data_IF_175841466417
#
_entry.id   IF_175841466417
#
_cell.length_a   1.000
_cell.length_b   1.000
_cell.length_c   1.000
_cell.angle_alpha   90.00
_cell.angle_beta   90.00
_cell.angle_gamma   90.00
#
_symmetry.space_group_name_H-M   'P 1'
#
loop_
_entity.id
_entity.type
_entity.pdbx_description
1 polymer ?
#
# COMPACT_ATOMS: atom_id res chain seq x y z
N UNK A 1 58.82 -13.19 34.89
CA UNK A 1 58.13 -11.47 34.39
C UNK A 1 58.18 -10.88 33.19
N UNK A 2 58.67 -11.07 32.43
CA UNK A 2 59.32 -10.51 31.40
C UNK A 2 58.28 -11.12 30.35
N UNK A 3 57.98 -12.62 30.70
CA UNK A 3 57.12 -13.06 29.31
C UNK A 3 55.55 -12.48 29.42
N UNK A 4 55.03 -12.32 30.76
CA UNK A 4 53.45 -12.43 30.92
C UNK A 4 52.96 -10.71 30.61
N UNK A 5 54.14 -9.70 30.99
CA UNK A 5 54.00 -8.03 30.41
C UNK A 5 53.92 -7.74 29.09
N UNK A 6 54.85 -8.64 28.17
CA UNK A 6 54.92 -8.61 27.02
C UNK A 6 53.54 -9.01 26.48
N UNK A 7 52.73 -10.40 26.55
CA UNK A 7 51.62 -10.59 26.20
C UNK A 7 50.59 -10.00 26.88
N UNK A 8 50.34 -9.16 27.94
CA UNK A 8 49.46 -8.33 28.40
C UNK A 8 49.82 -6.77 27.54
N UNK A 9 50.88 -6.22 27.22
CA UNK A 9 51.08 -5.39 26.12
C UNK A 9 50.06 -5.86 24.71
N UNK A 10 50.67 -6.64 24.09
CA UNK A 10 50.03 -7.41 22.76
C UNK A 10 48.79 -7.15 22.82
N UNK A 11 47.79 -8.08 23.85
CA UNK A 11 46.53 -8.05 24.31
C UNK A 11 45.74 -6.98 24.25
N UNK A 12 46.31 -5.98 24.97
CA UNK A 12 45.84 -4.67 24.66
C UNK A 12 46.12 -4.02 23.75
N UNK A 13 46.90 -4.00 23.18
CA UNK A 13 46.91 -3.68 21.58
C UNK A 13 45.70 -4.33 20.52
N UNK A 14 45.92 -5.71 20.64
CA UNK A 14 45.17 -5.95 19.73
C UNK A 14 43.40 -5.40 20.02
N UNK A 15 43.17 -5.38 21.51
CA UNK A 15 41.76 -4.87 22.05
C UNK A 15 41.65 -3.59 21.33
N UNK A 16 42.47 -2.77 21.40
CA UNK A 16 42.50 -1.26 21.00
C UNK A 16 42.54 -1.38 19.20
N UNK A 17 43.25 -2.17 18.80
CA UNK A 17 43.00 -2.42 17.38
C UNK A 17 41.33 -2.86 16.93
N UNK A 18 40.86 -3.87 17.92
CA UNK A 18 39.35 -3.98 17.56
C UNK A 18 38.30 -2.85 17.93
N UNK A 19 38.81 -2.08 18.81
CA UNK A 19 38.05 -0.88 19.26
C UNK A 19 37.96 0.48 18.51
N UNK A 20 39.22 0.37 17.39
CA UNK A 20 39.47 1.36 16.47
C UNK A 20 38.92 0.84 14.89
N UNK A 21 38.71 0.19 14.54
CA UNK A 21 38.28 -0.66 13.77
C UNK A 21 37.10 -0.61 13.66
N UNK A 22 36.31 0.07 14.54
CA UNK A 22 34.67 0.31 14.84
C UNK A 22 34.55 1.73 14.36
N UNK A 23 35.36 2.57 13.96
CA UNK A 23 35.44 3.94 13.43
C UNK A 23 34.30 3.85 12.38
N UNK A 24 33.05 3.69 12.25
CA UNK A 24 32.14 4.38 11.37
C UNK A 24 32.38 4.67 9.77
N UNK A 25 32.49 3.86 8.87
CA UNK A 25 32.51 4.20 7.66
C UNK A 25 30.78 4.25 8.09
N UNK A 26 30.31 5.65 7.99
CA UNK A 26 29.07 5.75 7.87
C UNK A 26 29.21 6.58 6.20
N UNK A 27 28.57 5.80 5.11
CA UNK A 27 28.93 6.18 4.21
C UNK A 27 26.88 7.17 4.41
N UNK A 28 27.09 8.65 3.83
CA UNK A 28 25.95 8.64 4.55
C UNK A 28 24.86 9.01 3.11
N UNK A 29 24.58 7.85 3.18
CA UNK A 29 22.90 7.69 2.18
C UNK A 29 22.07 8.62 1.87
N UNK A 30 21.94 9.69 1.48
CA UNK A 30 21.61 10.61 1.45
C UNK A 30 19.97 10.12 1.14
N UNK A 31 18.81 10.67 1.50
CA UNK A 31 17.84 10.08 2.01
C UNK A 31 16.68 11.29 1.62
N UNK A 32 15.57 11.07 0.88
CA UNK A 32 14.45 11.82 1.06
C UNK A 32 13.44 11.80 1.18
N UNK A 33 13.05 11.33 2.84
CA UNK A 33 11.79 11.13 2.67
C UNK A 33 10.24 11.72 2.75
N UNK A 34 9.69 11.77 1.50
CA UNK A 34 8.32 12.53 1.58
C UNK A 34 7.02 11.93 1.96
N UNK A 35 6.17 12.34 2.47
CA UNK A 35 4.50 11.28 2.28
C UNK A 35 3.76 11.94 0.60
N UNK A 36 3.67 10.91 0.47
CA UNK A 36 3.14 10.87 -1.20
C UNK A 36 1.13 10.57 -1.29
N UNK A 37 0.72 11.19 -1.19
CA UNK A 37 -1.04 11.16 -1.31
C UNK A 37 -1.63 9.60 -2.92
N UNK A 38 -1.27 8.09 -2.41
CA UNK A 38 -1.78 7.87 -3.79
C UNK A 38 -3.15 7.87 -4.15
N UNK A 39 -4.09 7.99 -3.30
CA UNK A 39 -5.34 7.97 -3.67
C UNK A 39 -6.17 8.81 -2.24
N UNK A 40 -6.84 9.77 -2.84
CA UNK A 40 -7.64 10.52 -2.14
C UNK A 40 -9.17 9.89 -1.94
N UNK A 41 -10.04 9.27 -2.88
CA UNK A 41 -11.13 8.62 -3.21
C UNK A 41 -12.42 9.78 -3.18
N UNK A 42 -12.01 11.05 -3.85
CA UNK A 42 -12.85 11.94 -4.03
C UNK A 42 -13.24 12.02 -5.20
N UNK A 43 -12.82 11.51 -6.65
CA UNK A 43 -13.16 11.26 -7.80
C UNK A 43 -13.31 9.90 -8.43
N UNK A 44 -14.52 9.34 -8.13
CA UNK A 44 -14.69 8.13 -8.34
C UNK A 44 -14.42 7.58 -9.46
N UNK A 45 -14.66 8.64 -10.81
CA UNK A 45 -14.44 8.29 -12.09
C UNK A 45 -13.03 8.64 -12.60
N UNK A 46 -12.31 9.36 -11.88
CA UNK A 46 -10.89 9.47 -12.55
C UNK A 46 -10.03 7.98 -12.38
N UNK A 47 -10.13 7.37 -11.02
CA UNK A 47 -9.51 6.14 -10.44
C UNK A 47 -11.08 5.30 -9.94
N UNK A 48 -11.29 4.43 -10.57
CA UNK A 48 -12.38 3.69 -10.12
C UNK A 48 -11.67 2.03 -9.40
N UNK A 49 -12.66 1.82 -8.47
CA UNK A 49 -12.36 0.84 -7.83
C UNK A 49 -13.37 -0.32 -8.02
N UNK A 50 -13.25 -1.68 -7.57
CA UNK A 50 -14.48 -2.56 -7.90
C UNK A 50 -14.27 -3.42 -6.58
N UNK A 51 -15.15 -4.26 -6.24
CA UNK A 51 -14.61 -5.59 -5.66
C UNK A 51 -15.01 -6.63 -5.80
N UNK A 52 -14.20 -8.24 -4.91
CA UNK A 52 -14.50 -9.09 -5.41
C UNK A 52 -14.34 -9.89 -4.21
N UNK A 53 -16.00 -10.77 -4.24
CA UNK A 53 -16.43 -11.51 -2.89
C UNK A 53 -15.88 -12.95 -2.69
N UNK A 54 -15.74 -13.46 -1.93
CA UNK A 54 -15.41 -14.88 -1.59
C UNK A 54 -16.81 -15.45 -2.06
N UNK A 55 -16.81 -17.03 -2.11
CA UNK A 55 -17.90 -17.96 -2.62
C UNK A 55 -19.03 -17.64 -2.24
N UNK A 56 -19.12 -17.37 -0.88
CA UNK A 56 -20.03 -16.81 0.53
C UNK A 56 -20.86 -15.73 0.53
N UNK A 57 -20.43 -14.95 -0.12
CA UNK A 57 -21.05 -13.51 -0.73
C UNK A 57 -22.63 -13.37 -0.80
N UNK A 58 -23.44 -12.96 0.09
CA UNK A 58 -24.80 -13.10 -0.36
C UNK A 58 -24.97 -12.37 -1.65
N UNK A 59 -25.91 -12.46 -2.02
CA UNK A 59 -26.32 -12.45 -3.51
C UNK A 59 -26.18 -10.75 -3.72
N UNK A 60 -25.74 -10.10 -4.28
CA UNK A 60 -25.50 -8.68 -4.86
C UNK A 60 -24.62 -7.83 -3.80
N UNK A 61 -24.09 -8.43 -2.94
CA UNK A 61 -22.78 -8.04 -2.41
C UNK A 61 -21.33 -8.68 -2.52
N UNK A 62 -20.32 -8.16 -2.52
CA UNK A 62 -20.27 -6.68 -2.02
C UNK A 62 -20.60 -5.90 -2.47
N UNK A 63 -20.81 -4.62 -2.01
CA UNK A 63 -21.21 -3.52 -2.50
C UNK A 63 -20.36 -2.31 -2.52
N UNK A 64 -20.19 -1.49 -3.47
CA UNK A 64 -18.91 0.04 -3.53
C UNK A 64 -19.97 1.02 -3.48
N UNK A 65 -19.81 1.86 -2.73
CA UNK A 65 -20.37 3.62 -2.49
C UNK A 65 -18.89 4.45 -1.84
N UNK A 66 -19.73 5.56 -2.75
CA UNK A 66 -18.46 6.74 -2.05
C UNK A 66 -19.28 7.36 -1.17
N UNK A 67 -18.82 7.92 -0.38
CA UNK A 67 -19.85 7.99 1.11
C UNK A 67 -19.46 9.38 1.40
N UNK A 68 -20.35 11.16 1.36
CA UNK A 68 -19.18 11.60 2.43
C UNK A 68 -19.00 11.91 3.81
N UNK A 69 -17.76 11.44 3.71
CA UNK A 69 -17.34 11.10 5.20
C UNK A 69 -15.60 11.10 5.11
N UNK A 70 -15.15 11.30 6.29
CA UNK A 70 -13.78 11.65 5.52
C UNK A 70 -13.38 11.71 7.23
N UNK A 71 -12.30 11.25 7.51
CA UNK A 71 -11.38 11.02 9.12
C UNK A 71 -11.07 12.43 9.22
N UNK A 72 -11.74 13.11 10.84
CA UNK A 72 -11.73 14.50 11.50
C UNK A 72 -10.30 14.62 11.71
N UNK A 73 -9.30 13.59 12.35
CA UNK A 73 -8.57 14.12 12.43
C UNK A 73 -7.10 14.57 11.09
N UNK A 74 -7.68 14.67 10.19
CA UNK A 74 -7.27 15.06 8.89
C UNK A 74 -7.75 16.42 8.44
N UNK A 75 -9.55 16.55 8.75
CA UNK A 75 -10.33 17.58 7.63
C UNK A 75 -11.49 18.11 8.77
N UNK A 76 -10.73 17.42 10.04
CA UNK A 76 -11.87 18.75 11.34
C UNK A 76 -13.36 18.10 11.19
N UNK A 77 -14.26 18.28 11.96
CA UNK A 77 -15.62 18.35 11.77
C UNK A 77 -16.25 18.52 10.94
N UNK A 78 -15.97 19.81 9.99
CA UNK A 78 -16.49 19.90 8.89
C UNK A 78 -16.44 19.77 7.28
N UNK A 79 -15.27 19.05 7.54
CA UNK A 79 -14.65 18.54 6.26
C UNK A 79 -13.61 19.98 5.42
N UNK A 80 -14.61 21.05 5.62
CA UNK A 80 -13.82 22.02 4.57
C UNK A 80 -15.20 22.07 3.25
N UNK A 81 -14.79 23.09 2.54
CA UNK A 81 -15.37 23.22 1.64
C UNK A 81 -15.18 22.72 0.14
N UNK A 82 -14.54 21.40 0.53
CA UNK A 82 -14.34 20.41 -0.58
C UNK A 82 -15.14 19.20 -0.28
N UNK A 83 -15.35 18.60 -1.79
CA UNK A 83 -16.51 17.88 -1.82
C UNK A 83 -15.62 16.29 -1.58
N UNK A 84 -15.12 16.00 -0.19
CA UNK A 84 -14.19 14.99 0.21
C UNK A 84 -15.50 13.63 0.19
N UNK A 85 -14.53 12.65 -0.43
CA UNK A 85 -15.31 11.25 -0.32
C UNK A 85 -14.42 10.29 0.46
N UNK A 86 -14.95 8.95 0.98
CA UNK A 86 -14.28 8.39 0.99
C UNK A 86 -15.01 6.81 0.15
N UNK A 87 -14.08 5.72 0.11
CA UNK A 87 -14.57 4.56 -0.63
C UNK A 87 -15.18 3.74 -0.04
N UNK A 88 -16.73 3.99 0.40
CA UNK A 88 -17.65 2.53 1.49
C UNK A 88 -17.43 1.35 0.60
N UNK A 89 -17.59 0.42 1.39
CA UNK A 89 -17.25 -1.00 1.32
C UNK A 89 -18.46 -2.06 1.80
N UNK A 90 -19.35 -2.39 1.64
CA UNK A 90 -20.55 -3.16 2.06
C UNK A 90 -20.25 -4.74 2.06
N UNK A 91 -20.20 -5.08 3.13
CA UNK A 91 -19.62 -7.19 2.65
C UNK A 91 -20.96 -7.32 3.81
N UNK A 92 -21.26 -8.60 3.47
CA UNK A 92 -22.08 -9.50 3.33
C UNK A 92 -21.84 -10.71 2.89
N UNK A 93 -22.38 -11.89 4.34
CA UNK A 93 -21.98 -13.35 3.86
C UNK A 93 -23.04 -14.16 4.13
N UNK A 94 -23.73 -15.48 3.84
CA UNK A 94 -24.49 -16.24 4.20
C UNK A 94 -23.89 -17.19 4.98
N UNK A 95 -23.10 -17.02 5.36
CA UNK A 95 -22.18 -18.14 6.71
C UNK A 95 -21.11 -17.54 7.28
N UNK A 96 -20.74 -18.08 8.17
CA UNK A 96 -19.33 -17.14 9.34
C UNK A 96 -18.26 -18.54 8.39
N UNK A 97 -17.50 -18.28 7.75
CA UNK A 97 -16.13 -18.44 7.32
C UNK A 97 -14.87 -17.68 7.28
N UNK A 98 -13.88 -18.18 6.75
CA UNK A 98 -13.07 -17.50 6.22
C UNK A 98 -13.31 -16.86 4.83
N UNK A 99 -14.10 -16.10 5.04
CA UNK A 99 -14.72 -15.14 3.33
C UNK A 99 -13.65 -14.40 3.62
N UNK A 100 -13.98 -13.77 2.45
CA UNK A 100 -13.04 -12.64 2.02
C UNK A 100 -13.66 -11.02 1.05
N UNK A 101 -12.90 -10.29 1.04
CA UNK A 101 -13.34 -9.35 -0.17
C UNK A 101 -12.21 -8.54 -0.54
N UNK A 102 -11.35 -8.73 -2.07
CA UNK A 102 -10.77 -7.86 -2.78
C UNK A 102 -11.66 -6.77 -2.70
N UNK A 103 -10.52 -5.55 -2.61
CA UNK A 103 -10.72 -4.20 -3.30
C UNK A 103 -9.92 -3.75 -4.09
N UNK A 104 -10.33 -3.77 -5.42
CA UNK A 104 -8.97 -3.72 -6.31
C UNK A 104 -9.43 -2.15 -7.09
N UNK A 105 -8.17 -1.62 -7.11
CA UNK A 105 -8.13 -0.43 -8.35
C UNK A 105 -8.76 -0.96 -9.65
N UNK A 106 -9.07 -0.13 -10.58
CA UNK A 106 -9.54 -0.06 -11.99
C UNK A 106 -9.38 0.55 -12.69
N UNK A 107 -9.75 -0.31 -14.18
CA UNK A 107 -10.33 1.33 -15.11
C UNK A 107 -11.26 0.93 -15.72
N UNK A 108 -12.67 1.77 -15.84
CA UNK A 108 -13.74 1.71 -16.23
C UNK A 108 -13.58 2.07 -18.09
N UNK A 109 -13.77 0.83 -18.68
CA UNK A 109 -13.85 1.08 -19.76
C UNK A 109 -15.25 0.98 -20.47
N UNK A 110 -15.90 1.34 -21.33
CA UNK A 110 -17.03 1.22 -22.06
C UNK A 110 -18.14 2.14 -21.36
N UNK A 111 -19.07 2.01 -22.46
CA UNK A 111 -20.73 3.18 -21.71
C UNK A 111 -21.62 2.50 -21.92
N UNK A 112 -22.39 2.58 -20.75
CA UNK A 112 -24.02 2.32 -20.75
C UNK A 112 -24.01 0.84 -20.50
N UNK A 113 -24.52 -0.07 -21.11
CA UNK A 113 -24.97 -1.14 -20.81
C UNK A 113 -23.39 -2.16 -20.51
N UNK A 114 -22.25 -2.07 -21.74
CA UNK A 114 -21.38 -2.77 -21.79
C UNK A 114 -19.93 -1.91 -21.03
N UNK A 115 -19.98 -1.95 -19.53
CA UNK A 115 -18.80 -1.11 -18.99
C UNK A 115 -18.35 -2.57 -18.73
N UNK A 116 -16.79 -2.76 -18.96
CA UNK A 116 -16.49 -3.40 -18.53
C UNK A 116 -15.18 -3.05 -17.52
N UNK A 117 -14.79 -4.00 -16.81
CA UNK A 117 -14.05 -3.13 -15.52
C UNK A 117 -12.95 -4.15 -15.69
N UNK A 118 -11.38 -3.27 -15.67
CA UNK A 118 -10.11 -4.18 -16.05
C UNK A 118 -9.37 -4.11 -14.64
N UNK A 119 -9.16 -4.31 -14.02
CA UNK A 119 -8.12 -4.91 -12.92
C UNK A 119 -6.98 -4.06 -13.20
N UNK A 120 -6.39 -2.83 -13.04
CA UNK A 120 -5.29 -2.13 -12.95
C UNK A 120 -4.11 -1.93 -11.55
N UNK A 121 -3.13 -2.12 -12.11
CA UNK A 121 -2.64 -2.03 -10.46
C UNK A 121 -1.53 -0.40 -10.39
N UNK A 122 -1.91 -0.29 -9.08
CA UNK A 122 -1.71 1.22 -9.19
C UNK A 122 -0.06 1.40 -8.53
N UNK A 123 0.57 2.41 -9.53
CA UNK A 123 1.78 2.55 -8.90
C UNK A 123 2.13 3.18 -7.59
N UNK A 124 3.41 2.88 -7.01
CA UNK A 124 4.03 3.55 -6.08
C UNK A 124 5.01 4.23 -6.34
N UNK A 125 4.60 5.57 -5.94
CA UNK A 125 6.09 6.23 -6.76
C UNK A 125 6.86 6.41 -5.95
N UNK A 126 8.22 6.18 -5.90
CA UNK A 126 9.82 6.44 -5.49
C UNK A 126 10.13 5.00 -4.97
N UNK A 127 11.14 5.16 -3.93
CA UNK A 127 11.77 3.82 -2.99
C UNK A 127 10.48 4.03 -1.65
N UNK A 128 9.62 3.06 -1.70
CA UNK A 128 8.54 2.99 -1.07
C UNK A 128 8.86 2.24 0.31
N UNK A 129 8.71 3.19 1.29
CA UNK A 129 9.43 2.42 2.71
C UNK A 129 8.12 2.12 4.17
N UNK A 130 6.98 2.63 3.59
CA UNK A 130 5.46 2.37 4.27
C UNK A 130 4.40 2.67 3.74
N UNK A 131 3.47 1.94 3.81
CA UNK A 131 2.00 2.42 3.50
C UNK A 131 0.86 2.46 4.50
N UNK A 132 0.27 3.38 4.34
CA UNK A 132 -0.39 4.40 5.24
C UNK A 132 -1.78 4.45 4.49
N UNK A 133 -3.13 3.94 5.19
CA UNK A 133 -4.28 4.44 4.52
C UNK A 133 -5.08 4.64 6.04
N UNK A 134 -6.08 5.58 5.77
CA UNK A 134 -7.28 5.53 7.10
C UNK A 134 -8.19 4.67 6.87
N UNK A 135 -8.88 4.22 7.73
CA UNK A 135 -10.02 2.74 7.79
C UNK A 135 -11.16 3.01 8.70
N UNK A 136 -11.93 3.34 8.57
CA UNK A 136 -13.25 3.58 9.23
C UNK A 136 -13.64 1.70 9.79
N UNK A 137 -14.18 1.36 10.87
CA UNK A 137 -14.75 -0.01 11.41
C UNK A 137 -15.75 0.40 12.26
N UNK A 138 -16.26 -0.53 12.18
CA UNK A 138 -17.82 -0.71 13.58
C UNK A 138 -17.32 -1.59 14.18
N UNK A 139 -16.25 -1.99 14.79
CA UNK A 139 -15.22 -2.98 15.51
C UNK A 139 -15.69 -4.25 15.23
N UNK A 140 -15.39 -4.80 14.10
CA UNK A 140 -15.69 -6.23 13.70
C UNK A 140 -14.41 -6.50 13.59
N UNK A 141 -14.46 -8.19 14.16
CA UNK A 141 -12.74 -8.82 14.08
C UNK A 141 -12.65 -9.40 13.18
N UNK A 142 -12.18 -8.44 12.00
CA UNK A 142 -12.03 -8.49 10.58
C UNK A 142 -10.38 -8.31 10.50
N UNK A 143 -9.32 -8.39 9.26
CA UNK A 143 -8.18 -8.10 9.56
C UNK A 143 -7.92 -7.50 7.65
N UNK A 144 -7.08 -6.82 7.25
CA UNK A 144 -6.56 -6.53 6.10
C UNK A 144 -5.34 -6.88 5.58
N UNK A 145 -5.36 -6.89 4.26
CA UNK A 145 -3.54 -6.96 3.81
C UNK A 145 -4.10 -6.39 2.79
N UNK A 146 -2.54 -5.33 2.37
CA UNK A 146 -2.08 -5.36 1.20
C UNK A 146 -1.70 -6.52 0.54
N UNK A 147 -1.68 -6.16 -1.03
CA UNK A 147 -1.00 -6.95 -2.00
C UNK A 147 0.13 -6.08 -2.92
N UNK A 148 1.37 -5.92 -2.98
CA UNK A 148 1.66 -5.22 -3.53
C UNK A 148 2.84 -5.70 -4.40
N UNK A 149 3.31 -5.77 -5.74
CA UNK A 149 3.71 -6.59 -6.47
C UNK A 149 5.16 -5.35 -7.03
N UNK A 150 6.10 -6.11 -6.79
CA UNK A 150 7.99 -5.60 -7.40
C UNK A 150 7.79 -6.05 -8.65
N UNK A 151 8.95 -5.67 -9.22
CA UNK A 151 9.44 -5.44 -10.50
C UNK A 151 9.73 -6.80 -11.08
N UNK A 152 9.68 -7.77 -10.15
CA UNK A 152 10.07 -8.98 -10.68
C UNK A 152 8.99 -9.80 -11.16
N UNK A 153 7.24 -9.10 -10.60
CA UNK A 153 6.36 -9.63 -10.73
C UNK A 153 6.02 -10.49 -9.45
N UNK A 154 6.52 -10.51 -8.59
CA UNK A 154 6.43 -11.45 -7.66
C UNK A 154 5.25 -10.41 -6.83
N UNK A 155 4.32 -10.89 -6.46
CA UNK A 155 3.17 -10.24 -5.30
C UNK A 155 3.64 -10.41 -3.87
N UNK A 156 3.68 -9.93 -3.19
CA UNK A 156 4.10 -9.69 -1.69
C UNK A 156 2.69 -9.24 -0.67
N UNK A 157 1.97 -10.33 0.70
CA UNK A 157 1.55 -9.71 0.76
C UNK A 157 1.70 -9.10 2.52
N UNK A 158 1.32 -8.30 2.86
CA UNK A 158 1.79 -7.10 4.00
C UNK A 158 -0.02 -7.23 4.65
N UNK A 159 0.56 -7.89 6.04
CA UNK A 159 -0.45 -7.51 7.13
C UNK A 159 -0.73 -6.03 7.47
N UNK A 160 -1.74 -5.58 7.49
CA UNK A 160 -1.90 -3.97 7.56
C UNK A 160 -2.38 -3.97 9.37
N UNK A 161 -3.08 -4.72 9.85
CA UNK A 161 -3.87 -4.92 10.96
C UNK A 161 -5.25 -5.33 11.15
N UNK A 162 -5.86 -5.72 12.33
CA UNK A 162 -6.99 -5.79 12.82
C UNK A 162 -8.05 -4.55 12.90
N UNK A 163 -8.97 -5.10 12.36
CA UNK A 163 -10.59 -3.86 11.73
C UNK A 163 -11.05 -3.80 13.04
N UNK A 164 -10.90 -4.47 14.16
CA UNK A 164 -11.58 -4.34 15.38
C UNK A 164 -11.17 -3.37 16.42
N UNK A 165 -11.78 -1.89 15.48
CA UNK A 165 -11.90 -0.50 15.99
C UNK A 165 -13.10 0.23 15.83
N UNK A 166 -13.27 0.74 16.59
CA UNK A 166 -14.67 1.85 15.95
C UNK A 166 -13.90 3.51 15.73
N UNK A 167 -14.51 3.70 14.42
CA UNK A 167 -14.10 4.49 13.80
C UNK A 167 -12.82 5.00 13.10
N UNK A 168 -12.19 6.03 12.83
CA UNK A 168 -11.34 6.50 12.03
C UNK A 168 -10.26 5.90 12.74
N UNK A 169 -9.06 4.80 11.95
CA UNK A 169 -7.66 4.97 12.57
C UNK A 169 -6.84 4.62 11.58
N UNK A 170 -5.53 5.26 11.65
CA UNK A 170 -4.90 5.37 10.26
C UNK A 170 -4.14 3.85 10.81
N UNK A 171 -4.07 3.22 9.65
CA UNK A 171 -3.14 2.19 9.69
C UNK A 171 -1.67 2.04 8.65
N UNK A 172 -0.88 1.48 9.25
CA UNK A 172 0.50 1.83 8.56
C UNK A 172 0.86 0.74 8.67
N UNK A 173 1.55 0.19 7.54
CA UNK A 173 2.79 -1.12 7.17
C UNK A 173 4.07 -0.65 6.65
N UNK A 174 4.98 -1.34 7.03
CA UNK A 174 6.41 -1.08 6.65
C UNK A 174 6.75 -2.02 5.66
N UNK A 175 7.41 -1.30 4.02
CA UNK A 175 7.65 -2.48 3.10
C UNK A 175 9.12 -3.07 3.82
N UNK A 176 8.76 -4.42 3.89
CA UNK A 176 9.94 -5.46 4.28
C UNK A 176 11.36 -4.89 3.31
N UNK A 177 12.64 -4.92 3.79
CA UNK A 177 14.06 -4.79 2.90
C UNK A 177 14.24 -5.81 1.83
N UNK A 178 13.49 -6.90 2.57
CA UNK A 178 13.56 -8.03 1.14
C UNK A 178 12.91 -7.99 0.00
N UNK A 179 11.64 -7.02 0.32
CA UNK A 179 11.11 -6.71 -1.17
C UNK A 179 11.24 -5.72 -1.86
N UNK A 180 12.13 -6.15 -2.98
CA UNK A 180 13.14 -5.28 -4.15
C UNK A 180 12.55 -4.15 -4.81
N UNK A 181 12.86 -2.66 -4.72
CA UNK A 181 12.66 -1.72 -5.11
C UNK A 181 14.26 -1.12 -6.13
N UNK A 182 15.68 -1.97 -5.89
CA UNK A 182 16.43 -1.22 -7.05
C UNK A 182 17.05 -2.26 -7.88
N UNK A 183 17.40 -2.15 -8.86
CA UNK A 183 18.39 -3.63 -9.31
C UNK A 183 19.78 -2.45 -9.27
N UNK A 184 21.00 -3.90 -10.30
CA UNK A 184 22.35 -3.36 -10.63
C UNK A 184 22.67 -2.96 -11.68
N UNK A 185 21.75 -3.04 -12.32
CA UNK A 185 21.75 -2.41 -13.68
C UNK A 185 20.59 -0.99 -13.84
N UNK A 186 20.84 0.15 -14.69
CA UNK A 186 20.37 0.50 -15.32
C UNK A 186 18.85 0.81 -15.98
N UNK A 187 17.97 1.32 -15.63
CA UNK A 187 17.92 2.37 -14.17
C UNK A 187 17.42 1.26 -12.86
N UNK A 188 18.07 2.22 -11.76
CA UNK A 188 18.44 1.71 -10.63
C UNK A 188 17.24 1.63 -9.75
N UNK A 189 16.60 2.06 -9.96
CA UNK A 189 15.23 2.40 -9.13
C UNK A 189 14.20 2.15 -9.94
N UNK A 190 13.41 0.56 -9.03
CA UNK A 190 12.34 0.36 -9.72
C UNK A 190 11.04 0.17 -8.90
N UNK A 191 9.72 0.89 -9.50
CA UNK A 191 8.14 1.01 -8.07
C UNK A 191 7.57 -0.12 -8.13
N UNK A 192 7.15 0.05 -6.85
CA UNK A 192 6.30 -1.07 -6.24
C UNK A 192 4.93 -0.74 -7.00
N UNK A 193 3.84 -1.41 -7.24
CA UNK A 193 2.83 -1.79 -7.92
C UNK A 193 1.68 -2.41 -6.68
N UNK A 194 0.37 -1.73 -6.22
CA UNK A 194 -0.37 -2.07 -5.39
C UNK A 194 -1.56 -2.80 -6.40
N UNK A 195 -1.61 -3.75 -6.10
CA UNK A 195 -2.15 -4.90 -6.93
C UNK A 195 -3.96 -4.91 -6.18
N UNK A 196 -3.85 -4.91 -5.31
CA UNK A 196 -5.10 -5.02 -4.12
C UNK A 196 -5.16 -4.98 -2.88
N UNK A 197 -6.04 -4.09 -2.19
CA UNK A 197 -6.24 -4.67 -0.45
C UNK A 197 -7.55 -6.02 -0.27
N UNK A 198 -6.85 -6.70 0.47
CA UNK A 198 -8.28 -7.77 0.85
C UNK A 198 -8.44 -7.95 2.21
N UNK A 199 -9.46 -7.47 2.87
CA UNK A 199 -10.77 -7.58 3.97
C UNK A 199 -10.61 -9.10 3.89
N UNK A 200 -10.34 -9.31 5.17
CA UNK A 200 -10.66 -11.01 5.69
C UNK A 200 -11.83 -11.11 6.53
N UNK A 201 -12.25 -11.71 7.43
CA UNK A 201 -13.23 -12.39 8.44
C UNK A 201 -12.74 -13.15 8.88
N UNK A 202 -12.62 -13.07 10.14
CA UNK A 202 -12.18 -13.91 11.19
C UNK A 202 -13.38 -15.16 11.22
N UNK A 203 -13.39 -16.59 11.50
CA UNK A 203 -14.16 -17.53 11.19
C UNK A 203 -15.58 -17.78 12.60
N UNK A 204 -14.87 -17.06 13.54
CA UNK A 204 -15.51 -16.88 14.77
C UNK A 204 -16.23 -16.09 14.77
N UNK A 205 -16.34 -14.54 13.93
CA UNK A 205 -16.63 -13.21 14.17
C UNK A 205 -17.88 -13.46 13.53
N UNK A 206 -19.07 -11.97 13.75
CA UNK A 206 -20.72 -12.18 12.67
C UNK A 206 -20.00 -11.75 11.61
N UNK A 207 -20.83 -12.29 10.25
CA UNK A 207 -20.85 -11.82 9.37
C UNK A 207 -21.97 -11.05 8.89
N UNK A 208 -22.50 -10.67 9.08
CA UNK A 208 -23.58 -9.78 9.28
C UNK A 208 -24.12 -8.56 10.59
N UNK A 209 -24.21 -7.61 10.57
CA UNK A 209 -24.47 -7.18 11.43
C UNK A 209 -25.87 -7.41 12.32
N UNK A 210 -25.02 -7.21 13.77
CA UNK A 210 -26.82 -7.63 14.91
C UNK A 210 -27.70 -6.69 15.16
N UNK A 211 -28.93 -6.92 13.68
CA UNK A 211 -29.91 -5.96 14.17
C UNK A 211 -31.03 -6.96 13.49
N UNK A 212 -31.93 -6.69 13.76
CA UNK A 212 -33.27 -7.08 13.76
C UNK A 212 -33.88 -8.47 12.79
N UNK A 213 -34.30 -9.42 12.94
CA UNK A 213 -34.51 -10.35 11.79
C UNK A 213 -35.41 -9.67 10.84
N UNK A 214 -36.07 -8.79 10.64
CA UNK A 214 -37.25 -7.86 9.90
C UNK A 214 -36.40 -6.79 9.24
N UNK A 215 -35.26 -6.63 9.60
CA UNK A 215 -34.74 -5.37 9.07
C UNK A 215 -34.35 -5.38 7.78
N UNK A 216 -34.06 -4.36 7.21
CA UNK A 216 -33.52 -4.39 5.36
C UNK A 216 -31.96 -4.92 5.67
N UNK A 217 -32.13 -5.55 4.42
CA UNK A 217 -30.71 -5.95 4.44
C UNK A 217 -29.52 -5.06 4.20
N UNK A 218 -29.75 -3.58 3.72
CA UNK A 218 -28.64 -3.07 4.05
C UNK A 218 -28.07 -2.34 5.46
N UNK A 219 -29.14 -2.69 6.65
CA UNK A 219 -28.86 -2.71 8.36
C UNK A 219 -27.72 -3.88 8.56
N UNK A 220 -28.13 -5.06 7.65
CA UNK A 220 -27.15 -6.53 7.90
C UNK A 220 -25.82 -5.98 7.59
N UNK A 221 -25.39 -5.24 6.52
CA UNK A 221 -24.46 -5.34 6.17
C UNK A 221 -23.35 -4.78 6.85
N UNK A 222 -22.20 -5.34 6.58
CA UNK A 222 -20.61 -4.64 7.39
C UNK A 222 -20.27 -3.85 6.53
N UNK A 223 -19.98 -3.04 7.05
CA UNK A 223 -19.50 -1.38 6.45
C UNK A 223 -18.03 -1.28 6.80
N UNK A 224 -16.82 -1.35 5.52
CA UNK A 224 -16.01 -0.12 5.70
C UNK A 224 -15.36 1.16 5.02
N UNK A 225 -14.94 1.95 5.52
CA UNK A 225 -14.57 3.26 4.72
C UNK A 225 -13.10 3.80 4.79
N UNK A 226 -12.65 3.70 3.62
CA UNK A 226 -11.16 4.08 3.07
C UNK A 226 -10.99 5.37 2.55
N UNK A 227 -10.11 5.95 3.28
CA UNK A 227 -9.75 7.05 2.83
C UNK A 227 -8.06 7.23 2.73
N UNK A 228 -7.48 8.46 2.26
CA UNK A 228 -6.25 8.59 2.14
C UNK A 228 -5.18 7.80 2.20
N UNK A 229 -5.10 7.10 0.89
CA UNK A 229 -3.81 6.04 1.00
C UNK A 229 -2.81 6.95 0.69
N UNK A 230 -1.91 6.73 1.61
CA UNK A 230 -0.60 7.24 1.03
C UNK A 230 0.76 6.17 1.02
N UNK A 231 1.63 6.56 0.59
CA UNK A 231 2.80 6.34 0.39
C UNK A 231 3.92 6.76 1.67
N UNK A 232 4.64 6.47 2.15
CA UNK A 232 6.23 6.81 3.01
C UNK A 232 6.94 6.44 2.11
N UNK A 233 8.03 7.37 1.23
CA UNK A 233 8.57 7.44 -0.19
C UNK A 233 9.84 7.57 -0.38
N UNK A 234 11.37 7.37 -0.40
CA UNK A 234 12.15 8.09 -0.82
C UNK A 234 12.56 8.46 -1.94
N UNK A 235 12.07 9.81 -2.31
CA UNK A 235 12.28 10.20 -3.81
C UNK A 235 13.72 10.66 -4.00
N UNK A 236 14.62 10.47 -3.27
CA UNK A 236 16.10 10.79 -3.58
C UNK A 236 16.57 9.80 -4.61
N UNK A 237 17.45 9.99 -5.65
CA UNK A 237 18.24 9.43 -6.37
C UNK A 237 19.65 9.78 -6.32
N UNK A 238 20.53 9.23 -6.25
CA UNK A 238 22.34 9.34 -6.38
C UNK A 238 21.90 9.55 -8.16
N UNK A 239 22.08 11.04 -8.34
CA UNK A 239 22.63 11.37 -10.08
C UNK A 239 24.20 10.81 -10.53
N UNK A 240 24.20 10.19 -11.54
CA UNK A 240 25.27 9.68 -12.15
C UNK A 240 25.65 10.86 -13.15
N UNK A 241 27.19 10.76 -14.02
CA UNK A 241 27.06 11.32 -14.91
C UNK A 241 26.52 10.59 -16.30
N UNK A 242 26.22 11.39 -16.85
CA UNK A 242 25.11 10.60 -17.85
C UNK A 242 23.74 9.71 -17.67
N UNK A 243 23.05 10.30 -17.02
CA UNK A 243 22.10 9.64 -16.11
C UNK A 243 20.94 10.37 -17.11
N UNK A 244 20.73 10.95 -17.68
CA UNK A 244 20.06 11.77 -18.55
C UNK A 244 19.84 11.07 -19.96
N UNK A 245 20.90 10.17 -20.14
CA UNK A 245 20.86 9.02 -21.40
C UNK A 245 20.44 7.64 -21.05
N UNK A 246 19.66 7.79 -19.82
CA UNK A 246 18.33 6.74 -19.60
C UNK A 246 17.05 6.91 -18.93
N UNK A 247 16.76 8.07 -19.53
CA UNK A 247 15.46 8.65 -19.49
C UNK A 247 14.68 8.35 -20.44
N UNK A 248 13.56 7.25 -20.58
CA UNK A 248 12.61 6.83 -21.06
C UNK A 248 12.39 8.15 -22.48
N UNK A 249 12.24 9.14 -22.24
CA UNK A 249 12.24 10.12 -23.15
C UNK A 249 12.81 10.51 -24.45
N UNK A 250 14.23 10.64 -23.76
CA UNK A 250 15.57 10.84 -24.16
C UNK A 250 15.87 9.36 -25.00
N UNK A 251 15.26 8.17 -24.53
CA UNK A 251 15.78 7.05 -25.35
C UNK A 251 14.76 6.76 -26.35
N UNK A 252 13.72 7.33 -25.91
CA UNK A 252 12.58 7.29 -26.94
C UNK A 252 12.68 8.02 -28.35
N UNK A 253 13.22 9.47 -27.89
CA UNK A 253 13.50 10.84 -28.88
C UNK A 253 14.96 10.37 -29.92
N UNK A 254 15.59 9.65 -29.13
CA UNK A 254 17.00 9.16 -29.99
C UNK A 254 16.81 8.26 -30.59
N UNK A 255 16.26 6.82 -30.69
CA UNK A 255 16.05 5.72 -31.15
C UNK A 255 14.65 5.14 -31.24
N UNK A 256 13.68 5.44 -30.80
CA UNK A 256 12.60 4.92 -31.14
C UNK A 256 11.64 5.62 -32.44
N UNK A 257 12.30 6.76 -33.20
CA UNK A 257 12.08 6.81 -34.33
C UNK A 257 12.75 6.71 -35.84
N UNK A 258 13.25 5.26 -35.86
CA UNK A 258 13.48 4.13 -37.01
C UNK A 258 12.77 3.72 -37.36
N UNK A 259 11.71 4.01 -37.54
CA UNK A 259 10.46 2.74 -38.05
C UNK A 259 9.60 3.28 -39.02
N UNK A 260 10.19 4.49 -39.75
CA UNK A 260 9.87 5.24 -41.30
C UNK A 260 10.40 5.62 -42.27
N UNK A 261 11.80 4.58 -42.50
CA UNK A 261 12.17 5.05 -43.71
C UNK A 261 12.74 3.55 -44.17
N UNK A 262 11.98 2.85 -44.22
CA UNK A 262 12.59 1.18 -45.33
C UNK A 262 11.58 1.40 -46.26
#
# INVERSE_FOLDING_TARGET
MKQRVVKAICLSFVIVFMLAATGAFADEVTVNLESYVVQTFDDPEAQPWFLIGSKFATKDYPKLAYAKAWPTALFGTTGGDKDIRSLGIAMLFDRKEYNWVDVVPGKKSGSGTDVTYEPTELPLPGRVKMLDMWIWSGNFDYYIEAYIRDYKGIVHTLPMGDLGHVGWKNFRVNIPDNVPQSKKYLPKRENLTLVKFRIWTRPTEIVASPVKADAPIEQKAVYFYFDQLKVLTDTFETLFDGDSLMDPKVIEDTWGSSASSK
#
